data_IF_065702457724
#
_entry.id   IF_065702457724
#
_cell.length_a   1.000
_cell.length_b   1.000
_cell.length_c   1.000
_cell.angle_alpha   90.00
_cell.angle_beta   90.00
_cell.angle_gamma   90.00
#
_symmetry.space_group_name_H-M   'P 1'
#
loop_
_entity.id
_entity.type
_entity.pdbx_description
1 polymer ?
#
# COMPACT_ATOMS: atom_id res chain seq x y z
N UNK A 1 -7.88 -30.61 0.55
CA UNK A 1 -6.73 -30.52 0.57
C UNK A 1 -5.72 -30.28 -0.40
N UNK A 2 -5.30 -28.99 -0.86
CA UNK A 2 -4.59 -28.28 -1.35
C UNK A 2 -3.34 -29.18 -1.91
N UNK A 3 -3.02 -29.15 -2.88
CA UNK A 3 -1.56 -29.82 -3.31
C UNK A 3 -0.31 -29.18 -2.43
N UNK A 4 0.25 -29.96 -1.71
CA UNK A 4 1.59 -29.04 -0.88
C UNK A 4 2.53 -27.84 -1.65
N UNK A 5 2.67 -28.25 -3.00
CA UNK A 5 3.16 -27.74 -4.00
C UNK A 5 2.47 -26.32 -4.71
N UNK A 6 1.35 -26.43 -5.01
CA UNK A 6 0.48 -25.41 -4.87
C UNK A 6 0.36 -24.50 -3.84
N UNK A 7 0.43 -24.86 -2.59
CA UNK A 7 0.80 -23.55 -1.68
C UNK A 7 1.90 -23.07 -1.68
N UNK A 8 3.11 -23.71 -1.73
CA UNK A 8 4.16 -23.27 -1.91
C UNK A 8 4.62 -22.60 -3.10
N UNK A 9 4.06 -22.39 -4.27
CA UNK A 9 3.39 -21.88 -5.58
C UNK A 9 3.13 -20.26 -5.14
N UNK A 10 1.87 -20.49 -4.52
CA UNK A 10 1.29 -19.12 -4.68
C UNK A 10 1.99 -18.04 -3.30
N UNK A 11 2.82 -19.18 -1.97
CA UNK A 11 3.54 -18.18 -1.38
C UNK A 11 4.60 -17.32 -1.98
N UNK A 12 5.39 -18.09 -3.11
CA UNK A 12 6.18 -17.26 -3.59
C UNK A 12 5.78 -16.26 -4.85
N UNK A 13 4.73 -16.24 -5.49
CA UNK A 13 3.81 -15.85 -5.80
C UNK A 13 3.57 -14.40 -5.31
N UNK A 14 3.07 -14.52 -3.73
CA UNK A 14 2.81 -13.28 -2.87
C UNK A 14 3.64 -12.86 -2.73
N UNK A 15 4.98 -12.94 -1.70
CA UNK A 15 6.17 -12.33 -1.55
C UNK A 15 6.78 -12.03 -2.97
N UNK A 16 6.85 -12.50 -4.48
CA UNK A 16 7.34 -11.82 -4.98
C UNK A 16 6.09 -10.70 -5.64
N UNK A 17 5.10 -10.76 -5.44
CA UNK A 17 4.11 -9.35 -5.33
C UNK A 17 3.98 -8.37 -4.14
N UNK A 18 4.51 -8.55 -2.89
CA UNK A 18 4.77 -7.66 -2.46
C UNK A 18 6.02 -6.96 -2.59
N UNK A 19 7.25 -7.79 -2.90
CA UNK A 19 8.14 -6.96 -2.90
C UNK A 19 8.59 -6.04 -4.00
N UNK A 20 7.60 -6.59 -5.64
CA UNK A 20 7.62 -5.49 -6.55
C UNK A 20 6.28 -4.47 -6.44
N UNK A 21 5.50 -4.30 -5.33
CA UNK A 21 4.62 -3.33 -5.05
C UNK A 21 4.94 -2.12 -4.37
N UNK A 22 6.68 -2.24 -3.66
CA UNK A 22 7.73 -1.41 -3.61
C UNK A 22 7.79 0.13 -4.73
N UNK A 23 7.22 1.30 -4.91
CA UNK A 23 7.69 2.37 -5.62
C UNK A 23 6.70 1.86 -6.64
N UNK A 24 5.50 1.24 -6.73
CA UNK A 24 3.97 1.87 -7.33
C UNK A 24 3.21 2.48 -6.71
N UNK A 25 2.68 3.08 -7.26
CA UNK A 25 1.08 4.03 -6.93
C UNK A 25 -0.22 3.29 -6.42
N UNK A 26 -0.70 3.78 -5.68
CA UNK A 26 -1.76 3.00 -4.80
C UNK A 26 -3.32 4.22 -4.87
N UNK A 27 -4.45 3.35 -5.01
CA UNK A 27 -5.17 4.47 -4.88
C UNK A 27 -5.65 4.85 -3.45
N UNK A 28 -5.32 5.79 -2.83
CA UNK A 28 -5.93 5.82 -1.15
C UNK A 28 -7.48 6.33 -1.05
N UNK A 29 -7.93 6.30 -2.56
CA UNK A 29 -9.29 6.49 -2.42
C UNK A 29 -10.00 5.24 -2.15
N UNK A 30 -9.44 3.96 -2.59
CA UNK A 30 -9.93 3.09 -2.64
C UNK A 30 -9.79 1.90 -1.58
N UNK A 31 -8.65 1.55 -1.83
CA UNK A 31 -7.74 1.18 -0.36
C UNK A 31 -5.56 0.89 -1.07
N UNK A 32 -4.84 0.46 -0.24
CA UNK A 32 -3.97 0.28 -0.06
C UNK A 32 -3.65 -0.73 -0.32
N UNK A 33 -3.90 -1.84 0.03
CA UNK A 33 -3.81 -3.23 -0.24
C UNK A 33 -3.28 -3.85 -1.40
N UNK A 34 -2.24 -4.87 -1.65
CA UNK A 34 -1.48 -4.47 -2.83
C UNK A 34 -2.57 -5.26 -4.56
N UNK A 35 -3.99 -5.52 -4.29
CA UNK A 35 -4.88 -5.66 -5.30
C UNK A 35 -5.16 -4.16 -6.22
N UNK A 36 -5.22 -3.26 -5.27
CA UNK A 36 -5.60 -1.72 -5.73
C UNK A 36 -3.91 -1.05 -6.07
N UNK A 37 -2.94 -1.62 -6.16
CA UNK A 37 -1.48 -0.71 -6.79
C UNK A 37 -1.51 -0.76 -8.91
N UNK A 38 -1.42 0.95 -8.56
CA UNK A 38 -1.65 0.51 -9.97
C UNK A 38 -0.82 -0.07 -11.12
N UNK A 39 -1.11 0.18 -12.24
CA UNK A 39 -0.15 -0.46 -13.23
C UNK A 39 0.62 -1.80 -13.34
N UNK A 40 0.38 -2.58 -12.39
CA UNK A 40 1.21 -3.96 -11.92
C UNK A 40 1.44 -4.82 -13.46
N UNK A 41 0.53 -5.02 -14.65
CA UNK A 41 0.65 -5.08 -15.90
C UNK A 41 1.77 -4.06 -16.79
N UNK A 42 1.92 -2.92 -16.29
CA UNK A 42 2.82 -2.23 -17.10
C UNK A 42 3.91 -2.64 -17.28
N UNK A 43 4.70 -2.62 -18.48
CA UNK A 43 6.16 -2.60 -19.03
C UNK A 43 7.01 -1.90 -17.70
N UNK A 44 6.96 -0.45 -17.40
CA UNK A 44 7.14 -0.32 -16.44
C UNK A 44 6.16 0.65 -15.63
N UNK A 45 6.20 -0.22 -14.50
CA UNK A 45 5.10 0.29 -13.51
C UNK A 45 5.39 0.77 -12.20
N UNK A 46 6.84 1.22 -12.14
CA UNK A 46 7.52 2.06 -11.12
C UNK A 46 7.81 3.48 -11.17
N UNK A 47 7.00 4.01 -10.10
CA UNK A 47 6.95 5.40 -10.29
C UNK A 47 8.23 5.71 -9.97
N UNK A 48 9.15 5.01 -9.42
CA UNK A 48 10.57 5.48 -8.54
C UNK A 48 11.73 4.66 -9.08
N UNK A 49 12.82 5.43 -9.17
CA UNK A 49 14.02 4.46 -9.33
C UNK A 49 14.07 3.69 -8.53
N UNK A 50 14.53 2.14 -8.38
CA UNK A 50 14.80 1.01 -7.95
C UNK A 50 15.83 0.52 -8.24
N UNK A 51 16.96 0.84 -8.89
CA UNK A 51 18.28 0.51 -9.17
C UNK A 51 19.61 0.78 -9.50
N UNK A 52 20.13 1.20 -8.29
CA UNK A 52 21.40 1.92 -7.98
C UNK A 52 22.97 0.98 -7.56
N UNK A 53 22.08 0.21 -6.85
CA UNK A 53 22.91 -0.48 -6.06
C UNK A 53 23.39 -1.85 -6.13
N UNK A 54 22.63 -2.60 -7.13
CA UNK A 54 22.61 -3.95 -7.96
C UNK A 54 21.25 -4.61 -6.82
N UNK A 55 21.19 -5.74 -7.39
CA UNK A 55 20.64 -6.79 -6.72
C UNK A 55 20.95 -7.66 -5.31
N UNK A 56 20.18 -8.73 -4.62
CA UNK A 56 20.01 -9.49 -4.11
C UNK A 56 19.35 -10.59 -3.80
N UNK A 57 19.31 -11.63 -2.98
CA UNK A 57 18.59 -13.11 -3.13
C UNK A 57 18.34 -12.13 -1.11
N UNK A 58 16.41 -12.58 -1.30
CA UNK A 58 15.83 -12.25 0.24
C UNK A 58 14.93 -13.53 0.54
N UNK A 59 15.90 -14.45 1.99
CA UNK A 59 14.83 -15.01 2.17
C UNK A 59 13.79 -14.39 3.07
N UNK A 60 12.66 -14.75 2.76
CA UNK A 60 11.82 -14.40 3.94
C UNK A 60 11.91 -15.01 5.16
N UNK A 61 11.41 -14.19 6.23
CA UNK A 61 11.25 -14.62 7.41
C UNK A 61 10.11 -15.88 8.25
N UNK A 62 10.67 -16.50 8.92
CA UNK A 62 9.69 -17.69 8.89
C UNK A 62 9.46 -18.77 7.86
N UNK A 63 9.94 -18.41 6.68
CA UNK A 63 9.82 -19.62 5.58
C UNK A 63 11.28 -19.98 4.31
N UNK A 64 10.97 -20.96 4.06
CA UNK A 64 12.35 -20.95 3.45
C UNK A 64 12.49 -21.08 2.08
N UNK A 65 11.02 -20.09 1.69
CA UNK A 65 11.22 -19.11 0.31
C UNK A 65 11.96 -18.18 0.31
N UNK A 66 13.01 -18.23 -1.10
CA UNK A 66 14.16 -17.13 -1.32
C UNK A 66 12.92 -16.77 -2.93
N UNK A 67 13.34 -14.80 -2.72
CA UNK A 67 12.87 -14.40 -3.66
C UNK A 67 14.39 -13.59 -4.10
N UNK A 68 14.38 -14.23 -5.43
CA UNK A 68 15.72 -14.14 -6.06
C UNK A 68 15.87 -12.13 -6.91
N UNK A 69 16.94 -11.72 -6.87
CA UNK A 69 17.07 -10.75 -8.20
C UNK A 69 16.36 -9.06 -7.24
N UNK A 70 16.22 -9.38 -5.80
CA UNK A 70 15.95 -8.08 -5.35
C UNK A 70 16.34 -6.91 -5.46
N UNK A 71 16.29 -5.39 -5.54
CA UNK A 71 17.46 -4.66 -5.27
C UNK A 71 17.68 -4.68 -3.98
N UNK A 72 19.10 -3.96 -4.17
CA UNK A 72 19.55 -3.81 -2.32
C UNK A 72 18.79 -3.29 -1.37
N UNK A 73 18.47 -1.95 -1.77
CA UNK A 73 17.39 -0.81 -1.60
C UNK A 73 16.48 -1.34 -0.45
N UNK A 74 15.65 -2.76 -0.74
CA UNK A 74 14.46 -3.14 -0.10
C UNK A 74 15.26 -3.77 0.45
N UNK A 75 14.70 -3.86 1.90
CA UNK A 75 14.58 -4.84 2.73
C UNK A 75 13.48 -5.58 3.55
N UNK A 76 13.73 -6.62 3.81
CA UNK A 76 12.48 -7.61 4.63
C UNK A 76 12.89 -7.84 5.58
N UNK A 77 12.21 -6.98 6.40
CA UNK A 77 12.27 -7.54 8.04
C UNK A 77 11.28 -8.71 8.78
N UNK A 78 11.44 -9.47 9.57
CA UNK A 78 10.65 -9.80 10.30
C UNK A 78 9.45 -9.52 10.69
N UNK A 79 8.15 -9.80 10.40
CA UNK A 79 6.70 -9.34 11.00
C UNK A 79 6.82 -9.68 12.26
N UNK A 80 5.68 -9.35 12.63
CA UNK A 80 5.29 -9.24 14.12
C UNK A 80 3.50 -9.94 14.21
N UNK A 81 3.00 -10.02 15.54
CA UNK A 81 1.31 -10.10 15.83
C UNK A 81 1.22 -9.43 16.59
N UNK A 82 1.24 -8.24 16.54
CA UNK A 82 0.43 -7.44 17.12
C UNK A 82 -1.33 -6.85 17.23
N UNK A 83 -1.94 -6.20 18.81
CA UNK A 83 -3.18 -6.19 18.92
C UNK A 83 -3.51 -4.72 18.55
N UNK A 84 -4.67 -4.48 17.77
CA UNK A 84 -4.85 -3.34 17.75
C UNK A 84 -6.51 -2.99 18.25
N UNK A 85 -6.33 -1.77 18.97
CA UNK A 85 -7.63 -1.83 19.90
C UNK A 85 -7.47 -0.56 19.78
N UNK A 86 -8.78 0.99 19.26
CA UNK A 86 -9.32 2.03 19.35
C UNK A 86 -9.70 2.14 20.70
N UNK A 87 -10.26 3.26 21.16
CA UNK A 87 -11.02 4.39 21.53
C UNK A 87 -12.55 4.14 20.55
N UNK A 88 -13.45 4.28 21.71
CA UNK A 88 -14.28 4.97 20.98
C UNK A 88 -14.30 5.96 20.43
N UNK A 89 -14.39 6.44 19.51
CA UNK A 89 -13.97 7.59 18.29
C UNK A 89 -15.30 8.15 17.19
N UNK A 90 -15.28 9.45 17.36
CA UNK A 90 -16.53 9.81 15.93
C UNK A 90 -15.81 9.46 14.76
N UNK A 91 -16.59 9.25 13.46
CA UNK A 91 -15.81 9.20 12.85
C UNK A 91 -14.85 9.90 11.79
N UNK A 92 -15.01 11.53 12.41
CA UNK A 92 -13.92 12.25 11.57
C UNK A 92 -12.59 11.84 12.41
N UNK A 93 -12.72 11.43 14.04
CA UNK A 93 -10.96 11.30 14.58
C UNK A 93 -11.14 9.58 14.17
N UNK A 94 -12.10 8.94 14.12
CA UNK A 94 -11.27 7.48 13.24
C UNK A 94 -11.02 7.59 11.91
N UNK A 95 -11.53 8.38 11.21
CA UNK A 95 -10.85 8.94 9.53
C UNK A 95 -9.36 9.35 9.32
N UNK A 96 -9.12 9.99 10.63
CA UNK A 96 -7.84 11.01 10.53
C UNK A 96 -6.94 9.88 11.38
N UNK A 97 -7.24 9.20 12.26
CA UNK A 97 -6.41 7.90 12.70
C UNK A 97 -5.62 6.55 11.80
N UNK A 98 -6.98 6.34 10.82
CA UNK A 98 -6.49 5.85 9.79
C UNK A 98 -5.42 6.82 8.53
N UNK A 99 -5.62 7.43 8.58
CA UNK A 99 -4.62 9.02 7.49
C UNK A 99 -3.57 8.83 7.90
N UNK A 100 -3.44 9.08 9.25
CA UNK A 100 -2.23 8.71 9.99
C UNK A 100 -1.43 7.95 9.93
N UNK A 101 -1.84 6.52 9.90
CA UNK A 101 -1.07 5.40 10.26
C UNK A 101 -1.03 5.02 8.71
N UNK A 102 -1.47 5.92 7.28
CA UNK A 102 -0.62 6.10 6.10
C UNK A 102 0.19 7.10 5.43
N UNK A 103 0.51 7.83 6.72
CA UNK A 103 1.09 9.07 7.11
C UNK A 103 0.50 10.20 5.81
N UNK A 104 -0.67 10.14 6.02
CA UNK A 104 -1.64 11.02 5.31
C UNK A 104 -2.09 12.15 5.92
N UNK A 105 -2.19 13.32 5.77
CA UNK A 105 -2.72 14.50 6.65
C UNK A 105 -4.40 14.74 6.22
N UNK A 106 -4.87 15.39 6.73
CA UNK A 106 -6.76 15.81 6.88
C UNK A 106 -7.35 14.87 7.02
N UNK A 107 -8.73 15.34 7.32
CA UNK A 107 -10.30 14.31 7.55
C UNK A 107 -10.91 13.37 6.10
N UNK A 108 -10.58 13.63 4.97
CA UNK A 108 -11.17 12.91 4.17
C UNK A 108 -10.80 11.39 4.34
N UNK A 109 -11.87 10.70 4.37
CA UNK A 109 -11.53 9.18 4.76
C UNK A 109 -10.87 8.31 3.58
N UNK A 110 -9.74 7.87 3.69
CA UNK A 110 -9.28 7.05 3.19
C UNK A 110 -9.99 5.89 2.44
N UNK A 111 -9.66 5.20 1.50
CA UNK A 111 -10.53 3.63 1.11
C UNK A 111 -10.09 2.49 2.19
N UNK A 112 -8.98 2.79 2.78
CA UNK A 112 -8.66 1.43 3.73
C UNK A 112 -9.88 1.78 5.12
N UNK A 113 -9.82 3.35 5.73
CA UNK A 113 -11.22 3.34 6.73
C UNK A 113 -12.03 3.29 6.15
N UNK A 114 -12.78 3.42 4.68
CA UNK A 114 -13.96 2.63 4.33
C UNK A 114 -14.45 1.29 4.47
N UNK A 115 -13.45 0.72 3.92
CA UNK A 115 -12.90 -0.86 3.79
C UNK A 115 -13.65 -1.43 4.94
N UNK A 116 -12.39 -0.61 6.24
CA UNK A 116 -12.51 -1.58 7.61
C UNK A 116 -13.80 -1.58 8.21
N UNK A 117 -15.15 -0.66 8.02
CA UNK A 117 -15.72 0.02 8.83
C UNK A 117 -16.83 -0.31 7.47
N UNK A 118 -17.11 -0.63 6.67
CA UNK A 118 -17.75 -1.22 5.46
C UNK A 118 -18.69 -0.06 4.52
N UNK A 119 -17.84 1.06 4.81
CA UNK A 119 -18.63 2.50 4.15
C UNK A 119 -18.41 2.33 2.30
N UNK A 120 -19.45 2.74 2.03
CA UNK A 120 -19.94 1.93 0.62
C UNK A 120 -20.55 3.84 0.09
N UNK A 121 -20.97 4.92 0.63
CA UNK A 121 -21.65 5.80 0.35
C UNK A 121 -20.44 7.09 0.39
N UNK A 122 -21.69 8.48 0.57
CA UNK A 122 -20.32 9.28 0.35
C UNK A 122 -20.40 10.03 1.40
N UNK A 123 -19.24 9.88 2.32
CA UNK A 123 -18.52 10.28 3.18
C UNK A 123 -18.96 11.28 4.28
N UNK A 124 -19.80 12.46 3.74
CA UNK A 124 -21.11 13.04 4.38
C UNK A 124 -21.89 12.50 4.94
N UNK A 125 -22.70 11.41 4.02
CA UNK A 125 -23.92 10.39 4.82
C UNK A 125 -23.34 9.98 5.61
N UNK A 126 -21.96 8.65 5.31
CA UNK A 126 -21.77 8.01 6.38
C UNK A 126 -21.45 8.49 7.72
N UNK A 127 -20.65 9.79 7.61
CA UNK A 127 -20.53 11.05 9.07
C UNK A 127 -21.61 10.88 9.68
N UNK A 128 -22.80 11.60 8.97
CA UNK A 128 -23.91 12.00 9.90
C UNK A 128 -24.92 10.65 10.00
N UNK A 129 -24.44 9.38 9.78
CA UNK A 129 -25.16 8.47 9.59
C UNK A 129 -24.70 7.66 11.27
N UNK A 130 -23.31 7.98 11.01
CA UNK A 130 -22.39 7.43 12.14
C UNK A 130 -22.70 7.97 13.61
N UNK A 131 -22.38 7.23 14.41
CA UNK A 131 -22.48 8.06 16.08
C UNK A 131 -20.96 7.86 16.52
N UNK A 132 -20.36 6.88 16.39
CA UNK A 132 -19.22 6.33 17.42
C UNK A 132 -18.83 5.16 16.24
N UNK A 133 -17.35 4.86 16.31
CA UNK A 133 -16.47 3.89 15.62
C UNK A 133 -15.91 3.17 16.54
N UNK A 134 -15.13 2.26 16.57
CA UNK A 134 -14.41 1.44 17.54
C UNK A 134 -13.69 0.34 16.74
N UNK A 135 -12.63 -0.57 16.96
CA UNK A 135 -11.73 -1.53 16.61
C UNK A 135 -11.21 -2.30 17.56
N UNK A 136 -10.74 -3.56 17.63
CA UNK A 136 -10.63 -4.12 18.44
C UNK A 136 -10.18 -5.60 17.84
N UNK A 137 -8.59 -6.18 17.16
CA UNK A 137 -8.36 -6.76 16.30
C UNK A 137 -6.54 -7.39 16.69
N UNK A 138 -6.69 -8.31 16.09
CA UNK A 138 -5.04 -8.86 16.22
C UNK A 138 -4.44 -9.02 14.29
N UNK A 139 -3.49 -8.65 14.48
CA UNK A 139 -2.94 -8.46 13.10
C UNK A 139 -1.77 -9.18 13.30
N UNK A 140 -1.40 -9.87 12.14
CA UNK A 140 -0.52 -11.17 11.85
C UNK A 140 0.52 -10.46 10.86
N UNK A 141 1.56 -9.58 10.82
CA UNK A 141 2.35 -8.98 9.90
C UNK A 141 3.00 -10.49 9.58
N UNK A 142 3.35 -10.77 8.69
CA UNK A 142 4.34 -12.20 8.17
C UNK A 142 5.76 -11.91 8.74
N UNK A 143 5.86 -10.65 7.24
CA UNK A 143 7.11 -9.94 7.63
C UNK A 143 6.76 -8.44 6.55
N UNK A 144 7.63 -7.55 6.81
CA UNK A 144 7.55 -6.43 6.21
C UNK A 144 8.74 -5.83 5.34
N UNK A 145 8.18 -5.61 4.45
CA UNK A 145 8.76 -5.31 2.53
C UNK A 145 9.21 -3.77 2.70
N UNK A 146 10.64 -2.99 2.63
CA UNK A 146 10.59 -1.37 3.09
C UNK A 146 11.55 -1.59 2.60
N UNK A 147 11.36 -0.12 1.59
CA UNK A 147 12.30 0.53 0.66
C UNK A 147 13.16 1.38 2.51
N UNK A 148 14.36 1.39 1.89
CA UNK A 148 15.70 2.03 3.06
C UNK A 148 16.61 2.86 2.42
N UNK A 149 15.93 3.24 1.35
CA UNK A 149 16.94 4.29 0.44
C UNK A 149 16.46 6.11 1.26
N UNK A 150 17.24 6.85 1.97
CA UNK A 150 17.04 8.24 1.79
C UNK A 150 16.34 8.58 1.30
N UNK A 151 16.92 9.09 -0.24
CA UNK A 151 16.52 9.63 -1.10
C UNK A 151 15.39 9.03 -2.44
N UNK A 152 14.38 9.46 -2.63
CA UNK A 152 13.87 8.58 -3.39
C UNK A 152 13.57 10.07 -4.59
N UNK A 153 14.06 9.13 -6.15
CA UNK A 153 14.10 9.86 -7.21
C UNK A 153 12.68 9.41 -8.29
N UNK A 154 11.97 10.20 -8.28
CA UNK A 154 11.03 9.67 -9.48
C UNK A 154 11.42 9.24 -10.60
N UNK A 155 10.61 8.19 -11.81
CA UNK A 155 11.04 8.48 -13.06
C UNK A 155 10.74 8.95 -13.79
N UNK A 156 11.47 9.14 -15.24
CA UNK A 156 10.83 10.14 -15.97
C UNK A 156 9.55 10.35 -16.27
N UNK A 157 9.08 9.09 -16.85
CA UNK A 157 7.69 8.71 -17.51
C UNK A 157 6.82 9.23 -16.56
N UNK A 158 6.74 9.30 -14.93
CA UNK A 158 6.03 10.41 -13.70
C UNK A 158 6.17 11.46 -13.88
N UNK A 159 7.34 11.95 -14.15
CA UNK A 159 7.42 13.85 -14.26
C UNK A 159 6.77 14.13 -15.12
N UNK A 160 6.96 13.88 -16.37
CA UNK A 160 6.14 14.24 -17.74
C UNK A 160 4.59 13.46 -17.42
N UNK A 161 4.08 12.61 -17.12
CA UNK A 161 2.54 12.44 -16.59
C UNK A 161 1.95 13.45 -15.42
N UNK A 162 2.58 14.40 -14.91
CA UNK A 162 2.34 15.04 -13.66
C UNK A 162 1.94 16.28 -14.81
N UNK A 163 1.33 17.40 -14.79
CA UNK A 163 1.05 18.52 -15.14
C UNK A 163 1.91 19.61 -14.68
N UNK A 164 2.08 20.09 -15.18
CA UNK A 164 3.38 21.90 -15.10
C UNK A 164 2.05 22.82 -14.02
N UNK A 165 0.73 22.70 -14.75
CA UNK A 165 -0.59 23.87 -13.69
C UNK A 165 -0.88 22.93 -13.51
N UNK A 166 -1.85 23.87 -12.27
CA UNK A 166 -2.95 23.31 -12.03
C UNK A 166 -4.12 23.42 -12.47
N UNK A 167 -4.27 22.29 -13.71
CA UNK A 167 -6.03 21.73 -14.45
C UNK A 167 -6.18 20.44 -13.99
N UNK A 168 -7.30 20.35 -13.19
CA UNK A 168 -8.20 19.62 -12.56
C UNK A 168 -8.47 18.08 -12.94
N UNK A 169 -8.36 18.37 -14.56
CA UNK A 169 -9.08 17.05 -15.67
C UNK A 169 -7.80 16.07 -15.62
N UNK A 170 -6.63 17.10 -16.22
CA UNK A 170 -5.39 16.69 -15.86
C UNK A 170 -4.74 16.06 -14.81
N UNK A 171 -4.97 16.76 -13.69
CA UNK A 171 -4.46 16.22 -12.07
C UNK A 171 -5.23 14.84 -12.11
N UNK A 172 -6.49 15.00 -11.94
CA UNK A 172 -7.40 14.08 -11.50
C UNK A 172 -7.26 12.45 -13.02
N UNK A 173 -6.51 12.72 -14.14
CA UNK A 173 -6.12 11.54 -15.39
C UNK A 173 -5.18 10.66 -14.54
N UNK A 174 -4.06 11.80 -14.41
CA UNK A 174 -2.44 11.53 -14.12
C UNK A 174 -2.79 11.14 -12.46
N UNK A 175 -3.70 11.02 -11.55
CA UNK A 175 -3.70 10.17 -10.05
C UNK A 175 -4.71 8.79 -10.62
N UNK A 176 -5.29 9.00 -11.56
CA UNK A 176 -6.27 7.61 -11.95
C UNK A 176 -5.31 6.61 -12.71
N UNK A 177 -4.42 6.95 -13.14
CA UNK A 177 -2.98 6.40 -13.82
C UNK A 177 -2.46 6.14 -13.19
N UNK A 178 -1.53 7.18 -12.55
CA UNK A 178 -0.50 6.77 -11.85
C UNK A 178 -0.61 6.04 -10.04
N UNK A 179 -1.66 6.59 -9.94
CA UNK A 179 -2.03 6.70 -8.31
C UNK A 179 -1.72 8.06 -7.46
N UNK A 180 -1.56 7.68 -6.36
CA UNK A 180 -0.96 8.18 -5.27
C UNK A 180 0.52 7.56 -4.61
N UNK A 181 1.75 8.43 -4.71
CA UNK A 181 3.24 8.29 -3.83
C UNK A 181 2.84 7.92 -2.46
#
# INVERSE_FOLDING_TARGET
MAPRDSKEMLLQRAAESAIRSIGLGYDVAADVRLKFCKQRGSPDPSLIELDRDGTQDIVLPGSLTTVAGVPKSIKCDKGERMRFRSDVLSFQQMSEQFNRELSLSGKIPSGLFNNMFEFTGSWQKDAASTKSLAFDGWCITLYTVALSKAQIVLRDHVKQAVPSTWEPAALASSFKNLGHI
#
